data_IF_805481019513
#
_entry.id   IF_805481019513
#
_cell.length_a   1.000
_cell.length_b   1.000
_cell.length_c   1.000
_cell.angle_alpha   90.00
_cell.angle_beta   90.00
_cell.angle_gamma   90.00
#
_symmetry.space_group_name_H-M   'P 1'
#
loop_
_entity.id
_entity.type
_entity.pdbx_description
1 polymer ?
#
# COMPACT_ATOMS: atom_id res chain seq x y z
N UNK A 1 6.26 5.24 19.70
CA UNK A 1 6.78 5.48 18.51
C UNK A 1 6.98 3.49 18.23
N UNK A 2 6.30 3.04 17.07
CA UNK A 2 6.21 1.83 16.36
C UNK A 2 7.37 1.95 15.32
N UNK A 3 7.70 0.56 14.40
CA UNK A 3 8.72 0.62 13.23
C UNK A 3 7.19 0.00 12.13
N UNK A 4 6.99 0.47 11.46
CA UNK A 4 6.45 -0.47 10.18
C UNK A 4 7.99 -1.03 9.31
N UNK A 5 8.14 -2.34 9.10
CA UNK A 5 8.98 -3.23 8.34
C UNK A 5 8.70 -3.44 7.14
N UNK A 6 9.48 -2.84 5.95
CA UNK A 6 8.67 -2.55 4.45
C UNK A 6 9.49 -4.30 3.70
N UNK A 7 8.82 -4.81 3.16
CA UNK A 7 9.46 -5.75 2.22
C UNK A 7 11.02 -6.20 1.86
N UNK A 8 11.42 -5.12 1.69
CA UNK A 8 12.96 -5.34 1.27
C UNK A 8 13.52 -5.27 3.15
N UNK A 9 12.92 -4.73 3.74
CA UNK A 9 13.93 -4.90 5.37
C UNK A 9 13.57 -6.17 5.61
N UNK A 10 12.18 -7.13 5.12
CA UNK A 10 12.33 -8.24 5.58
C UNK A 10 13.50 -9.22 5.37
N UNK A 11 13.50 -8.88 4.49
CA UNK A 11 14.93 -10.17 3.62
C UNK A 11 15.86 -9.86 5.14
N UNK A 12 16.16 -9.16 5.87
CA UNK A 12 17.11 -8.30 6.28
C UNK A 12 17.33 -8.27 7.76
N UNK A 13 15.84 -8.59 8.37
CA UNK A 13 15.89 -8.46 9.79
C UNK A 13 16.46 -8.91 10.98
N UNK A 14 17.36 -10.14 10.90
CA UNK A 14 18.73 -9.95 11.47
C UNK A 14 19.67 -9.26 11.91
N UNK A 15 19.56 -8.08 11.09
CA UNK A 15 20.38 -6.75 10.84
C UNK A 15 19.71 -5.85 11.82
N UNK A 16 18.60 -5.70 12.08
CA UNK A 16 17.53 -5.15 12.60
C UNK A 16 17.87 -5.07 13.94
N UNK A 17 18.05 -4.51 14.93
CA UNK A 17 18.54 -4.34 15.98
C UNK A 17 16.94 -4.88 17.47
N UNK A 18 17.43 -5.61 17.80
CA UNK A 18 16.23 -6.77 18.92
C UNK A 18 15.15 -5.43 19.42
N UNK A 19 16.27 -4.75 19.89
CA UNK A 19 14.76 -3.52 20.88
C UNK A 19 14.36 -3.30 19.72
N UNK A 20 14.62 -3.05 18.40
CA UNK A 20 13.62 -2.46 17.76
C UNK A 20 12.63 -3.13 17.09
N UNK A 21 13.23 -4.22 16.91
CA UNK A 21 12.30 -5.89 16.54
C UNK A 21 11.21 -5.81 17.75
N UNK A 22 11.16 -5.64 18.95
CA UNK A 22 10.28 -6.03 19.41
C UNK A 22 9.41 -4.96 19.86
N UNK A 23 9.19 -3.30 19.17
CA UNK A 23 8.52 -2.14 19.25
C UNK A 23 8.27 -1.78 17.41
N UNK A 24 8.21 -3.43 16.61
CA UNK A 24 8.31 -2.97 15.22
C UNK A 24 6.69 -3.93 14.59
N UNK A 25 6.55 -3.64 13.50
CA UNK A 25 5.76 -4.74 13.10
C UNK A 25 5.87 -4.56 11.37
N UNK A 26 4.94 -5.50 11.27
CA UNK A 26 4.81 -5.53 9.35
C UNK A 26 3.40 -5.63 9.29
N UNK A 27 3.09 -6.24 7.81
CA UNK A 27 1.69 -6.09 7.15
C UNK A 27 1.32 -7.46 6.19
N UNK A 28 0.09 -7.83 6.37
CA UNK A 28 -0.40 -9.10 5.57
C UNK A 28 0.12 -8.57 3.57
N UNK A 29 0.05 -6.95 3.50
CA UNK A 29 0.69 -6.66 2.18
C UNK A 29 2.24 -7.50 1.97
N UNK A 30 3.04 -6.86 2.89
CA UNK A 30 4.35 -7.19 2.91
C UNK A 30 4.53 -9.00 2.78
N UNK A 31 3.73 -9.41 3.36
CA UNK A 31 4.08 -11.14 3.56
C UNK A 31 3.43 -11.80 2.35
N UNK A 32 2.37 -10.96 1.40
CA UNK A 32 1.76 -11.08 0.27
C UNK A 32 2.86 -11.02 -0.54
N UNK A 33 3.82 -9.81 -0.56
CA UNK A 33 4.79 -9.90 -1.76
C UNK A 33 5.69 -10.59 -1.49
N UNK A 34 5.80 -11.14 -0.27
CA UNK A 34 6.91 -12.43 -0.38
C UNK A 34 6.66 -13.47 -0.72
N UNK A 35 5.03 -14.36 -1.03
CA UNK A 35 4.58 -15.00 -1.25
C UNK A 35 4.29 -14.85 -2.95
N UNK A 36 4.32 -14.03 -3.35
CA UNK A 36 3.57 -13.70 -4.57
C UNK A 36 4.40 -13.58 -5.55
N UNK A 37 6.28 -13.36 -5.14
CA UNK A 37 6.95 -14.11 -5.77
C UNK A 37 8.13 -14.90 -5.82
N UNK A 38 7.31 -16.00 -5.21
CA UNK A 38 8.16 -17.38 -5.32
C UNK A 38 8.33 -18.31 -6.28
N UNK A 39 9.28 -18.42 -6.71
CA UNK A 39 9.59 -19.19 -7.85
C UNK A 39 10.62 -19.65 -7.52
N UNK A 40 10.93 -21.10 -8.11
CA UNK A 40 11.87 -21.85 -8.28
C UNK A 40 13.60 -21.79 -7.59
N UNK A 41 13.93 -20.42 -8.52
CA UNK A 41 15.22 -19.92 -8.29
C UNK A 41 15.37 -18.72 -6.83
N UNK A 42 14.03 -18.15 -6.42
CA UNK A 42 13.81 -17.56 -4.76
C UNK A 42 13.12 -17.95 -3.91
N UNK A 43 13.32 -19.09 -4.34
CA UNK A 43 11.81 -20.00 -3.20
C UNK A 43 12.85 -20.39 -1.57
N UNK A 44 14.47 -20.88 -2.00
CA UNK A 44 14.88 -20.78 -0.41
C UNK A 44 14.78 -19.63 0.00
N UNK A 45 15.04 -18.51 -0.42
CA UNK A 45 15.29 -17.34 -0.07
C UNK A 45 14.36 -16.94 0.95
N UNK A 46 12.95 -16.77 0.21
CA UNK A 46 11.82 -16.47 0.16
C UNK A 46 11.11 -17.31 1.96
N UNK A 47 11.38 -18.09 1.41
CA UNK A 47 11.04 -19.50 2.69
C UNK A 47 11.48 -19.20 4.01
N UNK A 48 13.31 -18.74 3.68
CA UNK A 48 14.05 -18.10 4.80
C UNK A 48 13.82 -16.74 5.74
N UNK A 49 13.22 -15.99 4.51
CA UNK A 49 12.88 -14.83 4.93
C UNK A 49 11.50 -14.96 5.78
N UNK A 50 10.55 -15.38 5.18
CA UNK A 50 9.21 -15.93 6.44
C UNK A 50 9.39 -16.48 7.48
N UNK A 51 10.42 -18.06 7.64
CA UNK A 51 10.64 -18.14 8.78
C UNK A 51 11.29 -17.47 9.54
N UNK A 52 12.13 -16.40 9.47
CA UNK A 52 12.75 -15.32 10.10
C UNK A 52 11.77 -14.44 10.44
N UNK A 53 10.90 -13.78 10.00
CA UNK A 53 9.78 -12.99 10.54
C UNK A 53 8.77 -14.04 11.91
N UNK A 54 8.70 -14.77 11.64
CA UNK A 54 7.93 -15.65 12.55
C UNK A 54 8.65 -16.41 14.12
N UNK A 55 10.16 -16.67 13.57
CA UNK A 55 11.13 -16.99 14.79
C UNK A 55 11.17 -15.90 15.47
N UNK A 56 11.45 -14.48 15.13
CA UNK A 56 11.26 -13.15 15.60
C UNK A 56 10.04 -12.77 16.21
N UNK A 57 9.47 -13.39 16.32
CA UNK A 57 7.60 -13.00 16.89
C UNK A 57 7.29 -11.50 16.04
N UNK A 58 7.85 -11.16 15.14
CA UNK A 58 7.63 -9.62 14.54
C UNK A 58 5.90 -10.00 14.67
N UNK A 59 5.35 -8.64 14.88
CA UNK A 59 4.01 -8.50 14.74
C UNK A 59 3.40 -7.91 13.51
N UNK A 60 2.54 -9.05 12.73
CA UNK A 60 1.65 -8.72 11.56
C UNK A 60 0.47 -8.11 11.69
N UNK A 61 0.27 -6.77 11.07
CA UNK A 61 -0.94 -6.46 10.79
C UNK A 61 -2.11 -7.24 9.70
N UNK A 62 -2.84 -8.24 10.62
CA UNK A 62 -3.51 -8.92 9.70
C UNK A 62 -4.68 -8.79 8.89
N UNK A 63 -4.51 -7.36 8.04
CA UNK A 63 -5.99 -6.37 7.30
C UNK A 63 -5.09 -6.93 6.00
N UNK A 64 -5.27 -6.76 4.98
CA UNK A 64 -5.38 -6.80 3.46
C UNK A 64 -5.69 -5.06 3.15
N UNK A 65 -5.32 -4.69 2.25
CA UNK A 65 -4.88 -3.27 1.91
C UNK A 65 -6.44 -2.33 2.18
N UNK A 66 -7.82 -2.95 1.76
CA UNK A 66 -9.28 -2.87 1.80
C UNK A 66 -9.51 -2.66 3.43
N UNK A 67 -8.82 -3.64 4.26
CA UNK A 67 -8.94 -3.94 5.45
C UNK A 67 -8.42 -2.48 6.02
N UNK A 68 -7.46 -2.06 5.45
CA UNK A 68 -6.37 -1.11 6.16
C UNK A 68 -7.32 0.48 5.84
N UNK A 69 -8.01 0.10 4.48
CA UNK A 69 -8.90 1.55 4.46
C UNK A 69 -9.81 1.76 4.99
N UNK A 70 -10.71 0.65 5.36
CA UNK A 70 -11.64 0.86 5.98
C UNK A 70 -11.49 1.12 7.46
N UNK A 71 -10.19 0.32 7.65
CA UNK A 71 -9.96 1.11 9.36
C UNK A 71 -9.38 2.74 9.39
N UNK A 72 -9.59 3.44 8.51
CA UNK A 72 -9.44 4.60 8.10
C UNK A 72 -10.58 5.32 8.66
N UNK A 73 -11.80 4.85 8.83
CA UNK A 73 -13.29 5.17 9.19
C UNK A 73 -13.67 4.58 10.00
N UNK A 74 -13.80 5.58 11.53
CA UNK A 74 -14.59 5.10 12.83
C UNK A 74 -15.97 4.39 12.70
N UNK A 75 -16.39 4.72 11.78
CA UNK A 75 -17.94 4.47 11.68
C UNK A 75 -18.40 2.73 11.21
N UNK A 76 -16.70 2.10 11.00
CA UNK A 76 -16.77 0.56 10.84
C UNK A 76 -16.22 -0.21 11.75
N UNK A 77 -15.83 0.24 13.24
CA UNK A 77 -15.16 0.03 14.82
C UNK A 77 -15.28 -1.16 15.02
N UNK A 78 -16.93 -1.28 14.70
CA UNK A 78 -17.58 -2.29 15.42
C UNK A 78 -18.28 -3.50 14.09
N UNK A 79 -17.85 -3.43 12.99
CA UNK A 79 -17.81 -3.88 12.08
C UNK A 79 -16.56 -5.13 11.53
N UNK A 80 -16.49 -6.10 12.27
CA UNK A 80 -15.60 -6.89 12.31
C UNK A 80 -15.12 -6.91 10.50
N UNK A 81 -14.48 -6.69 9.78
CA UNK A 81 -14.23 -6.86 8.19
C UNK A 81 -13.22 -8.21 8.48
N UNK A 82 -13.96 -9.37 7.70
CA UNK A 82 -13.13 -10.69 7.67
C UNK A 82 -12.84 -10.51 5.74
N UNK A 83 -12.00 -10.60 5.73
CA UNK A 83 -10.94 -10.71 4.36
C UNK A 83 -10.36 -12.34 3.88
N UNK A 84 -11.21 -13.30 3.46
CA UNK A 84 -10.93 -14.60 3.43
C UNK A 84 -9.34 -14.87 2.83
N UNK A 85 -8.92 -13.57 1.89
CA UNK A 85 -7.51 -14.02 1.92
C UNK A 85 -6.56 -14.08 2.68
N UNK A 86 -6.37 -13.61 3.99
CA UNK A 86 -5.52 -13.45 5.04
C UNK A 86 -5.89 -14.70 5.43
N UNK A 87 -6.63 -16.06 5.24
CA UNK A 87 -6.44 -17.19 5.96
C UNK A 87 -6.16 -17.73 5.00
N UNK A 88 -6.31 -17.70 3.39
CA UNK A 88 -5.82 -18.35 2.07
C UNK A 88 -4.05 -18.20 2.40
N UNK A 89 -3.71 -16.46 2.59
CA UNK A 89 -1.96 -16.29 3.00
C UNK A 89 -1.69 -16.77 3.96
N UNK A 90 -2.17 -17.06 4.82
CA UNK A 90 -1.38 -17.81 6.19
C UNK A 90 -1.42 -19.13 5.86
N UNK A 91 -2.28 -20.15 5.16
CA UNK A 91 -2.15 -21.16 4.93
C UNK A 91 -1.45 -21.57 3.44
N UNK A 92 -0.70 -20.45 2.94
CA UNK A 92 0.25 -20.89 1.69
C UNK A 92 1.92 -20.25 2.47
N UNK A 93 1.40 -19.50 3.45
CA UNK A 93 2.51 -19.31 3.93
C UNK A 93 3.52 -20.53 5.12
N UNK A 94 2.18 -20.90 5.77
CA UNK A 94 2.38 -21.96 6.02
C UNK A 94 3.15 -23.59 5.35
N UNK A 95 2.60 -23.73 4.78
CA UNK A 95 2.50 -24.61 3.40
C UNK A 95 4.13 -24.35 3.11
N UNK A 96 4.77 -23.00 2.48
CA UNK A 96 5.98 -22.37 2.06
C UNK A 96 6.90 -22.87 2.84
N UNK A 97 6.94 -22.75 4.56
CA UNK A 97 7.59 -22.74 5.37
C UNK A 97 7.74 -24.04 5.73
N UNK A 98 6.75 -24.88 5.79
CA UNK A 98 7.11 -26.65 5.90
C UNK A 98 7.55 -27.55 4.74
N UNK A 99 7.23 -27.03 3.30
CA UNK A 99 7.76 -27.99 2.35
C UNK A 99 9.36 -28.00 2.15
N UNK A 100 9.87 -28.72 1.67
CA UNK A 100 11.38 -28.93 1.38
C UNK A 100 11.67 -28.80 0.33
N UNK A 101 10.77 -28.39 -0.79
CA UNK A 101 10.78 -27.94 -2.30
C UNK A 101 9.77 -26.79 -2.71
N UNK A 102 10.68 -26.59 -4.10
CA UNK A 102 9.90 -25.71 -4.63
C UNK A 102 8.46 -26.61 -5.26
N UNK A 103 9.00 -27.57 -5.47
CA UNK A 103 8.11 -28.40 -6.46
C UNK A 103 6.64 -29.07 -5.39
N UNK A 104 7.19 -29.12 -4.33
CA UNK A 104 5.94 -29.80 -3.17
C UNK A 104 4.91 -28.89 -3.71
N UNK A 105 5.49 -27.12 -3.27
CA UNK A 105 4.58 -26.00 -2.98
C UNK A 105 3.58 -26.19 -4.35
N UNK A 106 4.32 -26.31 -5.46
CA UNK A 106 3.48 -26.04 -6.87
C UNK A 106 2.25 -27.22 -7.10
N UNK A 107 3.13 -28.59 -6.83
CA UNK A 107 1.72 -29.55 -6.70
C UNK A 107 0.90 -29.17 -5.32
N UNK A 108 1.32 -28.74 -4.26
CA UNK A 108 0.52 -28.47 -3.33
C UNK A 108 -0.65 -27.29 -3.27
N UNK A 109 -0.50 -26.91 -4.54
CA UNK A 109 -1.02 -25.43 -5.18
C UNK A 109 -2.26 -26.11 -5.70
N UNK A 110 -2.03 -27.81 -6.60
CA UNK A 110 -3.40 -28.40 -7.17
C UNK A 110 -3.89 -29.25 -6.33
N UNK A 111 -3.89 -29.52 -4.96
CA UNK A 111 -4.89 -30.22 -4.52
C UNK A 111 -5.14 -29.94 -3.16
N UNK A 112 -6.35 -29.86 -3.02
CA UNK A 112 -7.10 -30.10 -1.80
C UNK A 112 -7.39 -28.81 -0.75
N UNK A 113 -7.38 -27.72 -1.32
CA UNK A 113 -7.78 -26.12 -0.47
C UNK A 113 -7.74 -24.90 -1.67
N UNK A 114 -7.44 -25.47 -2.93
CA UNK A 114 -7.63 -23.59 -3.70
C UNK A 114 -6.80 -22.59 -3.28
N UNK A 115 -6.00 -22.81 -2.63
CA UNK A 115 -5.08 -21.83 -2.07
C UNK A 115 -3.40 -22.08 -3.19
N UNK A 116 -4.26 -21.01 -4.33
CA UNK A 116 -3.06 -20.98 -5.74
C UNK A 116 -2.19 -20.20 -5.38
N UNK A 117 -1.05 -20.27 -5.62
CA UNK A 117 0.16 -19.05 -5.02
C UNK A 117 -0.04 -18.30 -6.09
N UNK A 118 -0.43 -18.39 -7.42
CA UNK A 118 -0.71 -17.50 -8.64
C UNK A 118 -1.73 -16.59 -8.10
N UNK A 119 -2.63 -17.20 -7.06
CA UNK A 119 -3.79 -15.88 -6.62
C UNK A 119 -2.81 -14.78 -6.04
N UNK A 120 -2.02 -14.82 -5.37
CA UNK A 120 -1.16 -13.66 -4.95
C UNK A 120 -0.22 -12.92 -6.00
N UNK A 121 0.50 -13.56 -6.88
CA UNK A 121 0.63 -13.54 -8.28
C UNK A 121 -0.20 -12.35 -8.57
N UNK A 122 -0.85 -12.67 -8.86
CA UNK A 122 -2.23 -12.49 -9.63
C UNK A 122 -2.71 -11.07 -9.07
N UNK A 123 -2.99 -10.99 -7.47
CA UNK A 123 -3.47 -9.72 -6.63
C UNK A 123 -2.39 -8.64 -6.55
N UNK A 124 -0.79 -8.94 -6.99
CA UNK A 124 0.01 -8.44 -6.90
C UNK A 124 0.04 -7.59 -8.05
N UNK A 125 -0.07 -8.26 -9.15
CA UNK A 125 -0.34 -7.87 -10.79
C UNK A 125 -0.89 -6.88 -10.52
N UNK A 126 -2.46 -7.56 -10.67
CA UNK A 126 -3.68 -6.75 -10.64
C UNK A 126 -3.40 -5.11 -10.06
N UNK A 127 -2.46 -4.98 -8.76
CA UNK A 127 -2.39 -3.89 -8.07
C UNK A 127 -1.25 -2.72 -8.92
N UNK A 128 -0.40 -3.24 -9.59
CA UNK A 128 0.51 -2.90 -10.82
C UNK A 128 0.06 -2.60 -11.76
N UNK A 129 -0.82 -3.35 -12.27
CA UNK A 129 -1.59 -3.18 -13.61
C UNK A 129 -2.68 -1.72 -13.42
N UNK A 130 -3.39 -2.26 -12.39
CA UNK A 130 -4.31 -0.32 -12.55
C UNK A 130 -3.65 0.76 -12.34
N UNK A 131 -2.34 0.68 -11.78
CA UNK A 131 -1.47 2.19 -12.08
C UNK A 131 -0.84 2.71 -12.91
N UNK A 132 -0.68 1.51 -13.81
CA UNK A 132 0.18 1.39 -14.92
C UNK A 132 -0.88 1.91 -16.63
N UNK A 133 -2.59 1.03 -16.17
CA UNK A 133 -3.79 1.79 -16.77
C UNK A 133 -4.27 3.39 -16.72
N UNK A 134 -3.60 3.89 -15.26
CA UNK A 134 -3.69 5.06 -14.68
C UNK A 134 -2.93 6.05 -15.96
N UNK A 135 -1.81 5.71 -15.94
CA UNK A 135 -0.29 5.89 -16.51
C UNK A 135 -0.71 5.72 -18.00
N UNK A 136 -1.09 5.09 -18.63
CA UNK A 136 -2.05 5.25 -20.19
C UNK A 136 -3.15 6.24 -20.14
N UNK A 137 -3.47 5.95 -19.21
CA UNK A 137 -5.01 7.30 -19.48
C UNK A 137 -4.11 8.53 -19.42
N UNK A 138 -2.89 8.89 -18.79
CA UNK A 138 -2.70 10.19 -18.50
C UNK A 138 -1.60 10.50 -19.64
N UNK A 139 -0.34 9.19 -20.50
CA UNK A 139 -0.39 9.72 -21.66
C UNK A 139 -1.28 9.85 -22.43
N UNK A 140 -2.27 9.45 -22.98
CA UNK A 140 -3.37 9.69 -23.70
C UNK A 140 -3.89 11.09 -23.72
N UNK A 141 -4.39 11.42 -22.45
CA UNK A 141 -4.83 13.17 -22.27
C UNK A 141 -3.81 13.78 -22.90
N UNK A 142 -2.47 13.67 -22.58
CA UNK A 142 -1.36 14.39 -23.16
C UNK A 142 -0.66 14.11 -24.53
N UNK A 143 -1.25 13.50 -24.79
CA UNK A 143 -0.69 12.97 -26.60
C UNK A 143 -2.13 13.55 -27.18
N UNK A 144 -3.14 13.50 -26.69
CA UNK A 144 -4.40 13.90 -27.56
C UNK A 144 -5.36 15.50 -27.78
N UNK A 145 -4.88 15.93 -26.36
CA UNK A 145 -5.37 17.36 -25.97
C UNK A 145 -4.56 18.41 -26.21
N UNK A 146 -5.19 19.33 -27.27
CA UNK A 146 -5.00 20.24 -27.16
C UNK A 146 -4.93 21.31 -25.43
N UNK A 147 -4.64 22.59 -25.72
CA UNK A 147 -3.96 23.79 -24.66
C UNK A 147 -5.66 23.38 -23.98
N UNK A 148 -5.56 22.46 -22.44
CA UNK A 148 -6.82 22.37 -21.46
C UNK A 148 -6.63 23.27 -20.89
N UNK A 149 -7.95 24.21 -20.31
CA UNK A 149 -7.96 25.30 -19.43
C UNK A 149 -8.79 24.26 -18.35
N UNK A 150 -8.32 25.25 -17.22
CA UNK A 150 -9.46 24.59 -15.87
C UNK A 150 -9.46 25.87 -15.46
N UNK A 151 -10.73 26.17 -14.46
CA UNK A 151 -11.26 27.10 -13.81
C UNK A 151 -10.99 26.91 -12.20
N UNK A 152 -9.87 28.24 -12.01
CA UNK A 152 -9.47 28.43 -10.38
C UNK A 152 -9.97 29.65 -9.93
N UNK A 153 -10.91 29.67 -8.99
CA UNK A 153 -11.42 31.59 -8.26
C UNK A 153 -11.81 32.58 -9.20
N UNK A 154 -12.30 31.47 -10.44
CA UNK A 154 -13.40 32.72 -11.81
C UNK A 154 -12.37 32.88 -12.65
N UNK A 155 -10.60 32.55 -12.74
CA UNK A 155 -9.45 32.64 -13.29
C UNK A 155 -9.60 31.41 -14.23
N UNK A 156 -9.13 31.56 -15.74
CA UNK A 156 -9.08 30.29 -16.42
C UNK A 156 -7.66 30.17 -16.87
N UNK A 157 -7.12 29.13 -16.80
CA UNK A 157 -5.91 28.45 -16.15
C UNK A 157 -5.07 27.34 -17.68
N UNK A 158 -4.30 27.75 -18.45
CA UNK A 158 -4.37 27.05 -19.47
C UNK A 158 -3.26 25.80 -18.73
N UNK A 159 -3.92 24.26 -18.58
CA UNK A 159 -2.96 23.78 -18.59
C UNK A 159 -1.67 23.35 -19.12
N UNK A 160 -0.76 24.16 -19.03
CA UNK A 160 0.87 24.11 -19.50
C UNK A 160 1.50 23.03 -18.19
N UNK A 161 1.51 22.22 -18.43
CA UNK A 161 1.55 21.00 -17.73
C UNK A 161 2.95 20.87 -16.32
N UNK A 162 3.33 21.83 -15.93
CA UNK A 162 4.17 21.91 -14.76
C UNK A 162 4.18 23.50 -13.67
N UNK A 163 4.26 24.47 -14.55
CA UNK A 163 4.09 25.61 -13.72
C UNK A 163 2.38 25.49 -12.79
N UNK A 164 1.61 25.70 -13.47
CA UNK A 164 0.02 25.51 -12.88
C UNK A 164 -0.60 24.67 -12.14
N UNK A 165 0.41 23.37 -12.58
CA UNK A 165 0.06 22.43 -11.41
C UNK A 165 0.92 22.84 -10.32
N UNK A 166 2.08 23.18 -10.77
CA UNK A 166 2.85 23.55 -8.90
C UNK A 166 2.07 24.66 -8.22
N UNK A 167 1.67 25.58 -9.11
CA UNK A 167 0.68 26.70 -8.36
C UNK A 167 -0.68 26.50 -7.93
N UNK A 168 -1.57 25.49 -8.04
CA UNK A 168 -2.16 24.43 -8.06
C UNK A 168 -1.88 24.02 -6.44
N UNK A 169 -0.94 23.14 -6.08
CA UNK A 169 -0.01 22.35 -5.26
C UNK A 169 0.95 23.24 -4.08
N UNK A 170 0.90 24.79 -4.97
CA UNK A 170 1.93 25.59 -3.87
C UNK A 170 0.83 26.48 -2.60
N UNK A 171 -0.32 26.38 -3.04
CA UNK A 171 -1.27 26.74 -2.38
C UNK A 171 -1.55 26.37 -0.71
N UNK A 172 -1.43 26.66 0.73
CA UNK A 172 -1.75 25.49 1.42
C UNK A 172 -3.60 25.06 1.20
N UNK A 173 -3.92 25.91 0.31
CA UNK A 173 -5.31 25.83 0.20
C UNK A 173 -5.29 24.40 -1.00
N UNK A 174 -4.51 23.98 -1.29
CA UNK A 174 -4.37 23.18 -3.03
C UNK A 174 -4.19 21.43 -2.16
N UNK A 175 -3.13 21.54 -1.13
CA UNK A 175 -2.91 20.32 -0.44
C UNK A 175 -4.14 19.82 0.19
N UNK A 176 -4.99 20.84 1.12
CA UNK A 176 -6.00 20.17 1.51
C UNK A 176 -7.19 20.14 0.73
N UNK A 177 -7.48 20.61 -0.11
CA UNK A 177 -8.20 20.08 -1.76
C UNK A 177 -7.82 19.19 -1.90
N UNK A 178 -6.26 18.19 -1.88
CA UNK A 178 -6.44 16.91 -2.09
C UNK A 178 -6.47 16.07 -1.48
N UNK A 179 -6.00 15.94 -0.41
CA UNK A 179 -6.12 15.27 0.94
C UNK A 179 -7.92 15.12 0.79
N UNK A 180 -8.12 16.04 0.83
CA UNK A 180 -10.29 16.04 0.86
C UNK A 180 -10.51 14.83 -0.56
N UNK A 181 -10.63 15.08 -1.28
CA UNK A 181 -10.60 14.31 -2.69
C UNK A 181 -9.93 12.98 -2.10
N UNK A 182 -8.45 12.98 -2.08
CA UNK A 182 -8.06 11.53 -1.46
C UNK A 182 -9.16 10.71 -0.49
N UNK A 183 -9.79 11.41 0.39
CA UNK A 183 -10.54 10.78 1.27
C UNK A 183 -11.30 9.91 0.62
N UNK A 184 -12.32 11.42 0.31
CA UNK A 184 -13.66 11.29 -0.79
C UNK A 184 -13.52 10.14 -1.79
N UNK A 185 -12.41 9.98 -2.26
CA UNK A 185 -11.82 8.56 -3.11
C UNK A 185 -11.74 7.26 -2.50
N UNK A 186 -11.12 7.19 -1.62
CA UNK A 186 -11.45 5.97 -0.48
C UNK A 186 -12.75 5.91 0.50
N UNK A 187 -13.44 6.97 0.11
CA UNK A 187 -14.77 6.35 0.71
C UNK A 187 -15.25 6.36 -0.91
N UNK A 188 -15.58 6.49 -1.64
CA UNK A 188 -16.04 5.19 -2.93
C UNK A 188 -15.20 4.52 -3.14
N UNK A 189 -14.17 3.77 -2.93
CA UNK A 189 -13.28 2.62 -2.15
C UNK A 189 -14.59 1.14 -0.80
N UNK A 190 -14.68 2.15 -0.22
CA UNK A 190 -15.52 1.66 0.44
C UNK A 190 -16.51 1.28 0.01
N UNK A 191 -17.43 2.10 -0.20
CA UNK A 191 -18.91 1.42 -0.46
C UNK A 191 -18.85 0.66 -1.60
N UNK A 192 -17.71 0.74 -2.71
CA UNK A 192 -18.05 -0.26 -4.05
C UNK A 192 -17.70 -1.35 -3.26
N UNK A 193 -17.00 -1.29 -2.34
CA UNK A 193 -16.71 -3.08 -1.61
C UNK A 193 -17.54 -3.13 -0.69
N UNK A 194 -18.67 -2.72 -0.13
CA UNK A 194 -19.86 -2.52 0.63
C UNK A 194 -20.54 -3.13 -0.46
N UNK A 195 -21.11 -2.72 -1.56
CA UNK A 195 -22.40 -2.37 -2.34
C UNK A 195 -21.84 -4.13 -2.78
N UNK A 196 -20.45 -4.79 -3.18
CA UNK A 196 -19.94 -5.97 -4.13
C UNK A 196 -20.18 -7.01 -3.20
N UNK A 197 -20.08 -7.00 -1.52
CA UNK A 197 -19.87 -7.62 -0.83
C UNK A 197 -21.33 -8.52 -0.91
N UNK A 198 -21.11 -10.03 -0.61
CA UNK A 198 -22.15 -11.06 -0.37
C UNK A 198 -22.57 -10.75 1.07
N UNK A 199 -21.86 -10.24 1.62
CA UNK A 199 -22.75 -10.12 3.19
C UNK A 199 -23.91 -10.06 3.04
N UNK A 200 -24.95 -10.79 3.86
CA UNK A 200 -26.88 -10.51 4.30
C UNK A 200 -26.84 -9.27 4.95
N UNK A 201 -26.05 -9.01 6.35
CA UNK A 201 -25.86 -7.73 6.59
C UNK A 201 -24.91 -6.53 6.52
N UNK A 202 -25.12 -5.74 5.50
CA UNK A 202 -24.68 -4.49 4.83
C UNK A 202 -24.68 -3.63 5.41
N UNK A 203 -23.75 -2.73 6.37
CA UNK A 203 -23.67 -1.50 6.80
C UNK A 203 -24.20 -0.72 5.78
N UNK A 204 -25.25 0.16 5.54
CA UNK A 204 -25.89 1.36 4.97
C UNK A 204 -25.54 2.61 5.96
N UNK A 205 -24.18 2.99 5.51
CA UNK A 205 -24.28 4.43 5.79
C UNK A 205 -24.50 5.31 4.54
N UNK A 206 -24.62 6.53 4.50
CA UNK A 206 -24.66 7.29 3.85
C UNK A 206 -22.96 7.69 3.51
N UNK A 207 -22.88 8.29 2.13
CA UNK A 207 -21.47 8.70 1.62
C UNK A 207 -21.13 9.72 3.02
N UNK A 208 -21.48 10.74 3.14
CA UNK A 208 -21.29 11.89 4.36
C UNK A 208 -20.97 11.48 5.79
N UNK A 209 -21.95 9.82 5.99
CA UNK A 209 -21.71 10.07 7.27
C UNK A 209 -19.97 8.81 6.91
N UNK A 210 -20.06 7.86 6.09
CA UNK A 210 -18.47 7.08 6.03
C UNK A 210 -17.36 8.55 6.20
N UNK A 211 -17.50 9.80 5.27
CA UNK A 211 -16.41 10.88 5.24
C UNK A 211 -16.70 11.07 6.52
N UNK A 212 -17.22 11.58 7.10
CA UNK A 212 -17.15 12.71 8.25
C UNK A 212 -16.41 11.77 9.42
N UNK A 213 -16.40 10.08 9.35
CA UNK A 213 -15.97 9.51 10.05
C UNK A 213 -14.74 9.15 10.05
N UNK A 214 -13.62 9.54 8.87
CA UNK A 214 -12.78 9.60 8.65
C UNK A 214 -11.79 10.06 10.16
N UNK A 215 -10.91 9.16 10.92
CA UNK A 215 -10.01 9.40 11.79
C UNK A 215 -8.56 9.27 11.74
N UNK A 216 -7.80 9.85 10.46
CA UNK A 216 -6.39 10.16 9.99
C UNK A 216 -5.61 9.03 10.26
N UNK A 217 -6.08 7.70 10.41
CA UNK A 217 -5.32 6.44 10.06
C UNK A 217 -4.37 6.40 9.00
N UNK A 218 -4.84 6.80 7.98
CA UNK A 218 -4.36 6.80 6.76
C UNK A 218 -3.65 7.91 6.25
N UNK A 219 -2.94 9.15 7.18
CA UNK A 219 -2.42 10.28 6.76
C UNK A 219 -1.44 10.33 6.17
N UNK A 220 -0.10 9.29 6.62
CA UNK A 220 0.87 8.54 5.48
C UNK A 220 0.59 8.19 4.13
N UNK A 221 -0.61 7.41 3.99
CA UNK A 221 -0.74 7.30 2.53
C UNK A 221 -1.01 8.40 1.90
N UNK A 222 -2.15 9.16 2.38
CA UNK A 222 -2.48 10.57 1.48
C UNK A 222 -1.49 11.01 1.49
N UNK A 223 -0.75 11.88 2.34
CA UNK A 223 0.86 12.86 2.30
C UNK A 223 1.75 12.18 1.20
N UNK A 224 1.80 10.87 1.19
CA UNK A 224 2.97 10.38 0.41
C UNK A 224 2.30 9.96 -1.29
N UNK A 225 1.32 9.61 -1.05
CA UNK A 225 0.37 10.03 -2.60
C UNK A 225 0.33 11.43 -3.36
N UNK A 226 -0.13 12.50 -2.18
CA UNK A 226 0.01 13.80 -2.98
C UNK A 226 1.55 14.18 -3.11
N UNK A 227 2.67 13.93 -2.59
CA UNK A 227 3.23 14.43 -2.68
C UNK A 227 4.26 13.50 -4.00
N UNK A 228 3.99 11.88 -4.34
CA UNK A 228 4.02 11.43 -5.26
C UNK A 228 3.80 11.89 -6.45
N UNK A 229 2.48 11.95 -6.46
CA UNK A 229 1.56 12.75 -7.72
C UNK A 229 1.99 14.13 -8.04
N UNK A 230 2.14 14.55 -7.01
CA UNK A 230 3.02 16.13 -7.49
C UNK A 230 3.86 16.39 -7.78
N UNK A 231 5.18 15.44 -7.53
CA UNK A 231 6.45 15.26 -8.36
C UNK A 231 6.25 14.73 -9.71
N UNK A 232 5.85 13.77 -10.00
CA UNK A 232 5.61 13.23 -11.40
C UNK A 232 4.72 13.75 -12.12
N UNK A 233 3.78 14.88 -11.81
CA UNK A 233 3.07 15.65 -12.79
C UNK A 233 3.67 16.92 -12.93
N UNK A 234 4.90 17.22 -11.67
CA UNK A 234 5.27 18.42 -12.39
C UNK A 234 6.34 18.32 -13.08
N UNK A 235 7.27 17.08 -13.49
CA UNK A 235 8.05 17.09 -14.53
C UNK A 235 7.40 15.76 -15.49
N UNK A 236 6.08 15.84 -15.64
CA UNK A 236 5.66 15.03 -16.55
C UNK A 236 6.33 13.61 -16.82
N UNK A 237 7.24 13.00 -15.79
CA UNK A 237 7.15 11.81 -15.36
C UNK A 237 5.91 10.45 -15.08
N UNK A 238 6.50 9.47 -15.74
CA UNK A 238 5.64 8.44 -15.72
C UNK A 238 5.77 7.70 -14.57
N UNK A 239 4.80 6.98 -13.59
CA UNK A 239 5.00 6.35 -12.76
C UNK A 239 6.10 5.32 -12.83
N UNK A 240 6.51 4.85 -12.50
CA UNK A 240 7.54 3.28 -11.74
C UNK A 240 6.58 1.93 -11.77
N UNK A 241 7.21 0.75 -12.15
CA UNK A 241 6.09 -0.03 -12.05
C UNK A 241 6.06 -0.89 -10.94
N UNK A 242 6.88 -0.38 -9.91
CA UNK A 242 6.23 -0.69 -8.18
C UNK A 242 5.75 0.28 -7.46
N UNK A 243 5.81 1.68 -8.08
CA UNK A 243 5.29 2.86 -6.78
C UNK A 243 4.11 2.99 -6.51
N UNK A 244 3.27 1.83 -7.01
CA UNK A 244 2.17 1.46 -6.68
C UNK A 244 2.10 0.64 -5.31
N UNK A 245 3.03 -0.81 -5.23
CA UNK A 245 2.91 -1.25 -4.07
C UNK A 245 4.09 -0.57 -3.13
N UNK A 246 4.79 0.30 -3.29
CA UNK A 246 5.54 1.28 -2.40
C UNK A 246 4.40 2.19 -1.59
N UNK A 247 3.29 2.60 -2.30
CA UNK A 247 2.76 3.30 -1.97
C UNK A 247 1.82 2.87 -1.07
N UNK A 248 1.48 1.42 -1.31
CA UNK A 248 0.62 0.55 -0.44
C UNK A 248 0.91 -0.07 1.13
N UNK A 249 2.40 0.22 1.25
CA UNK A 249 2.84 -0.40 2.24
C UNK A 249 2.15 0.99 3.99
N UNK A 250 1.73 2.24 2.73
CA UNK A 250 2.23 3.72 3.33
C UNK A 250 0.38 3.05 4.27
N UNK A 251 -0.51 2.23 3.85
CA UNK A 251 -1.91 1.90 4.28
C UNK A 251 -1.73 1.81 5.84
N UNK A 252 -0.40 1.18 6.05
CA UNK A 252 -0.33 0.45 7.16
C UNK A 252 0.58 1.01 7.94
N UNK A 253 1.27 1.84 7.71
CA UNK A 253 2.00 3.51 8.35
C UNK A 253 1.29 3.83 9.34
N UNK A 254 1.35 4.04 10.56
CA UNK A 254 0.46 4.80 11.26
C UNK A 254 0.89 6.17 11.95
N UNK A 255 0.44 6.73 11.71
CA UNK A 255 0.54 8.55 12.04
C UNK A 255 1.50 8.36 13.78
N UNK A 256 2.71 9.52 13.12
CA UNK A 256 3.59 8.96 14.61
C UNK A 256 4.79 7.60 14.35
N UNK A 257 4.62 6.91 13.61
CA UNK A 257 5.80 6.03 13.11
C UNK A 257 6.19 5.69 12.23
N UNK A 258 7.35 5.09 12.02
CA UNK A 258 8.42 5.22 10.86
C UNK A 258 8.55 3.96 9.93
N UNK A 259 8.39 3.85 8.81
CA UNK A 259 8.79 3.01 8.19
C UNK A 259 10.75 2.82 8.11
N UNK A 260 11.19 1.48 8.30
CA UNK A 260 12.08 1.35 7.82
C UNK A 260 12.30 0.68 6.49
N UNK A 261 12.93 0.87 6.01
CA UNK A 261 13.17 0.98 4.16
C UNK A 261 14.24 1.27 3.92
N UNK A 262 15.29 0.54 2.90
CA UNK A 262 16.04 0.82 1.95
C UNK A 262 15.97 1.47 0.67
N UNK A 263 14.18 1.81 0.25
CA UNK A 263 13.80 1.66 -1.02
C UNK A 263 14.06 3.77 -0.91
N UNK A 264 14.36 4.55 -1.93
CA UNK A 264 14.37 5.48 -1.87
C UNK A 264 12.86 6.21 -2.11
N UNK A 265 11.84 5.23 -2.85
CA UNK A 265 10.82 5.86 -2.43
C UNK A 265 10.55 6.19 -1.27
N UNK A 266 10.55 5.77 -0.09
CA UNK A 266 9.88 6.46 1.29
C UNK A 266 10.69 7.77 2.26
N UNK A 267 11.82 7.75 1.44
CA UNK A 267 13.10 8.93 1.99
C UNK A 267 12.60 9.79 1.02
N UNK A 268 12.44 9.55 -0.37
CA UNK A 268 11.52 10.81 -1.66
C UNK A 268 10.44 10.99 -1.42
N UNK A 269 9.89 10.65 -0.61
CA UNK A 269 8.08 11.16 -0.45
C UNK A 269 7.62 11.52 0.92
N UNK A 270 8.08 10.67 2.10
CA UNK A 270 7.93 10.40 3.62
C UNK A 270 9.19 10.70 3.83
N UNK A 271 9.95 12.03 3.86
CA UNK A 271 11.31 12.01 4.71
C UNK A 271 11.23 11.83 6.15
N UNK A 272 10.28 12.37 6.62
CA UNK A 272 9.98 12.54 8.35
C UNK A 272 9.18 11.68 8.62
N UNK A 273 8.74 10.08 8.37
CA UNK A 273 8.48 9.08 8.65
C UNK A 273 9.18 7.82 8.26
N UNK A 274 10.56 7.92 7.19
CA UNK A 274 11.42 7.23 6.87
C UNK A 274 12.76 7.36 7.42
N UNK A 275 13.14 6.09 7.41
CA UNK A 275 14.58 5.60 8.17
C UNK A 275 15.15 4.59 7.28
N UNK A 276 16.59 4.22 6.67
CA UNK A 276 16.86 3.47 6.33
C UNK A 276 17.71 2.78 6.96
N UNK A 277 17.81 1.26 7.26
CA UNK A 277 18.63 -0.12 8.28
C UNK A 277 19.69 0.85 8.99
N UNK A 278 20.99 1.94 7.92
CA UNK A 278 21.90 2.03 8.40
C UNK A 278 21.62 3.38 9.33
N UNK A 279 20.64 4.06 8.57
CA UNK A 279 20.59 5.23 9.30
C UNK A 279 19.84 4.80 11.12
N UNK A 280 19.17 4.00 11.25
CA UNK A 280 18.93 2.98 12.65
C UNK A 280 19.55 2.67 13.23
N UNK A 281 20.68 1.68 12.44
CA UNK A 281 21.54 1.41 13.24
C UNK A 281 22.54 2.71 13.77
N UNK A 282 22.70 3.41 13.18
CA UNK A 282 23.71 4.70 13.44
C UNK A 282 23.09 5.36 14.83
N UNK A 283 21.93 5.01 14.82
CA UNK A 283 21.25 5.97 16.38
C UNK A 283 21.10 5.09 17.43
N UNK A 284 21.51 3.69 17.67
CA UNK A 284 21.25 2.81 18.97
C UNK A 284 22.75 2.95 19.24
#
# INVERSE_FOLDING_TARGET
MRYYIDTNILYNLKKVPQGVIKNAYTSSFALMEIISGINEKDYNRRKACLKEIFTLNLDIDNRMPSGAIYGGFSIFREFKMTDSRVNLLKEAIRKCVVSSSFKEIESAALDVSGVKIELFSKLDREISDNFVDLRQGVNNIMQEGGPQFIEINRQQHRLDTSAILRELFSVNSGEERMRLRLIDNLVSVVIININTSKALDKPRFERDEISKSYNGLLDNFITGQIRYFSSKLGVIELPGKNDSQDLYHLFYLRPGDKIISDDKFFKKYLPESSITLNELIEQI
#
